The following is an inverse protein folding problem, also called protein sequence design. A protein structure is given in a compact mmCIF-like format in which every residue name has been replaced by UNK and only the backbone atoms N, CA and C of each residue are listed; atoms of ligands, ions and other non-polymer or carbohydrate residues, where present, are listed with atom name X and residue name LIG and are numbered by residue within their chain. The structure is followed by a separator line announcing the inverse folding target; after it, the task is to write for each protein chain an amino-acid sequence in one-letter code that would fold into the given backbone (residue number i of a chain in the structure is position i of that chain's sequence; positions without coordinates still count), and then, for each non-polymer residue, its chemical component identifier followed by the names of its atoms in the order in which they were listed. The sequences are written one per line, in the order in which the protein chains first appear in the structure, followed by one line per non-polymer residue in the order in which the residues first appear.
data_IF_089312132636
#
_entry.id   IF_089312132636
#
_cell.length_a   1.000
_cell.length_b   1.000
_cell.length_c   1.000
_cell.angle_alpha   90.00
_cell.angle_beta   90.00
_cell.angle_gamma   90.00
#
_symmetry.space_group_name_H-M   'P 1'
#
loop_
_entity.id
_entity.type
_entity.pdbx_description
1 polymer ?
#
# COMPACT_ATOMS: atom_id res chain seq x y z
N UNK A 1 -84.28 -35.82 -9.34
CA UNK A 1 -84.83 -36.83 -11.14
C UNK A 1 -83.58 -36.03 -12.01
N UNK A 2 -83.07 -37.23 -12.29
CA UNK A 2 -82.23 -37.62 -13.82
C UNK A 2 -83.02 -37.00 -14.99
N UNK A 3 -82.44 -37.02 -16.41
CA UNK A 3 -81.94 -37.88 -16.79
C UNK A 3 -79.98 -36.87 -17.12
N UNK A 4 -78.87 -37.53 -17.29
CA UNK A 4 -77.94 -38.91 -18.29
C UNK A 4 -78.10 -38.42 -19.89
N UNK A 5 -76.81 -37.72 -20.30
CA UNK A 5 -75.95 -38.15 -21.24
C UNK A 5 -76.46 -38.21 -23.08
N UNK A 6 -75.59 -38.01 -23.59
CA UNK A 6 -73.72 -37.76 -24.25
C UNK A 6 -73.96 -37.70 -25.13
N UNK A 7 -72.44 -37.47 -25.62
CA UNK A 7 -71.42 -37.16 -26.57
C UNK A 7 -71.01 -36.43 -27.44
N UNK A 8 -69.92 -35.76 -27.94
CA UNK A 8 -69.51 -36.01 -29.17
C UNK A 8 -68.00 -35.39 -28.79
N UNK A 9 -67.25 -36.32 -29.21
CA UNK A 9 -65.35 -36.19 -29.12
C UNK A 9 -64.77 -35.80 -30.36
N UNK A 10 -64.00 -34.84 -30.35
CA UNK A 10 -63.60 -34.38 -32.08
C UNK A 10 -61.76 -34.23 -31.29
N UNK A 11 -61.80 -35.08 -32.19
CA UNK A 11 -59.77 -35.04 -32.13
C UNK A 11 -59.38 -33.85 -33.44
N UNK A 12 -58.85 -33.31 -32.68
CA UNK A 12 -57.65 -32.16 -33.41
C UNK A 12 -56.39 -32.49 -33.37
N UNK A 13 -55.98 -33.23 -34.70
CA UNK A 13 -54.69 -33.04 -35.62
C UNK A 13 -54.58 -31.68 -35.88
N UNK A 14 -53.49 -31.36 -35.06
CA UNK A 14 -52.52 -30.69 -35.57
C UNK A 14 -51.05 -31.14 -36.20
N UNK A 15 -50.41 -31.19 -37.12
CA UNK A 15 -49.26 -31.43 -37.59
C UNK A 15 -48.18 -30.22 -38.06
N UNK A 16 -47.18 -30.12 -37.78
CA UNK A 16 -45.89 -29.40 -37.62
C UNK A 16 -45.51 -28.67 -38.88
N UNK A 17 -46.58 -27.57 -39.20
CA UNK A 17 -46.11 -26.60 -40.01
C UNK A 17 -44.47 -25.80 -39.57
N UNK A 18 -43.47 -26.13 -39.85
CA UNK A 18 -41.88 -25.68 -40.00
C UNK A 18 -42.15 -24.71 -41.26
N UNK A 19 -42.62 -23.65 -41.88
CA UNK A 19 -41.71 -22.83 -42.46
C UNK A 19 -40.79 -21.86 -42.04
N UNK A 20 -39.63 -22.43 -42.59
CA UNK A 20 -37.70 -21.84 -42.16
C UNK A 20 -38.09 -20.67 -43.03
N UNK A 21 -38.40 -19.43 -42.00
CA UNK A 21 -37.29 -18.13 -43.06
C UNK A 21 -36.33 -18.11 -42.26
N UNK A 22 -35.46 -18.13 -43.92
CA UNK A 22 -34.21 -17.90 -43.92
C UNK A 22 -33.88 -16.47 -44.07
N UNK A 23 -33.01 -15.47 -42.59
CA UNK A 23 -32.54 -14.96 -42.56
C UNK A 23 -31.75 -14.36 -43.47
N UNK A 24 -31.84 -12.88 -44.21
CA UNK A 24 -30.78 -12.74 -45.07
C UNK A 24 -29.13 -12.22 -44.62
N UNK A 25 -29.41 -11.67 -43.25
CA UNK A 25 -27.91 -11.57 -42.25
C UNK A 25 -27.26 -12.48 -41.80
N UNK A 26 -27.71 -13.95 -42.29
CA UNK A 26 -27.23 -14.78 -41.86
C UNK A 26 -26.09 -15.29 -42.91
N UNK A 27 -26.06 -14.96 -44.51
CA UNK A 27 -25.97 -15.17 -45.37
C UNK A 27 -23.90 -14.42 -45.12
N UNK A 28 -24.23 -13.48 -44.77
CA UNK A 28 -22.90 -12.46 -45.02
C UNK A 28 -21.90 -12.85 -44.09
N UNK A 29 -22.01 -14.09 -43.36
CA UNK A 29 -21.18 -14.23 -42.25
C UNK A 29 -20.43 -15.77 -42.52
N UNK A 30 -20.65 -15.92 -43.51
CA UNK A 30 -20.39 -17.08 -44.06
C UNK A 30 -18.42 -17.00 -45.03
N UNK A 31 -18.44 -15.83 -45.54
CA UNK A 31 -17.25 -15.78 -46.34
C UNK A 31 -15.81 -14.54 -45.35
N UNK A 32 -15.85 -15.67 -44.17
CA UNK A 32 -14.54 -14.77 -43.67
C UNK A 32 -13.49 -16.35 -43.73
N UNK A 33 -12.98 -16.73 -44.87
CA UNK A 33 -12.12 -17.80 -45.57
C UNK A 33 -11.18 -17.73 -44.19
N UNK A 34 -11.31 -18.95 -43.56
CA UNK A 34 -10.93 -19.84 -42.69
C UNK A 34 -8.79 -19.88 -43.46
N UNK A 35 -8.05 -19.15 -43.59
CA UNK A 35 -6.70 -19.42 -44.07
C UNK A 35 -5.96 -19.62 -43.19
N UNK A 36 -6.04 -21.24 -42.52
CA UNK A 36 -5.20 -22.01 -41.36
C UNK A 36 -3.62 -21.51 -42.15
N UNK A 37 -2.94 -20.15 -40.90
CA UNK A 37 -1.67 -20.46 -41.57
C UNK A 37 -1.00 -21.30 -41.04
N UNK A 38 -0.37 -21.63 -42.45
CA UNK A 38 1.02 -23.13 -42.47
C UNK A 38 1.71 -23.06 -41.23
N UNK A 39 1.85 -24.06 -39.82
CA UNK A 39 2.80 -23.82 -39.31
C UNK A 39 4.06 -24.30 -39.92
N UNK A 40 4.86 -23.38 -40.17
CA UNK A 40 6.01 -23.34 -40.19
C UNK A 40 6.92 -24.00 -39.18
N UNK A 41 7.23 -25.36 -39.53
CA UNK A 41 8.15 -26.61 -38.73
C UNK A 41 9.10 -25.52 -38.48
N UNK A 42 9.07 -25.13 -37.24
CA UNK A 42 10.39 -24.56 -36.56
C UNK A 42 11.61 -25.89 -36.18
N UNK A 43 12.40 -26.10 -36.73
CA UNK A 43 13.51 -27.28 -35.99
C UNK A 43 13.44 -26.83 -34.47
N UNK A 44 13.48 -28.24 -33.97
CA UNK A 44 13.24 -28.45 -32.09
C UNK A 44 14.59 -27.52 -31.63
N UNK A 45 14.33 -26.23 -31.17
CA UNK A 45 15.61 -25.76 -30.35
C UNK A 45 16.08 -27.22 -29.60
N UNK A 46 17.86 -27.13 -29.44
CA UNK A 46 18.30 -27.58 -28.29
C UNK A 46 18.44 -27.56 -26.67
N UNK A 47 17.78 -29.40 -25.93
CA UNK A 47 17.56 -29.19 -24.96
C UNK A 47 18.51 -28.44 -24.41
N UNK A 48 18.60 -28.00 -23.48
CA UNK A 48 19.07 -26.73 -22.56
C UNK A 48 19.64 -28.04 -21.53
N UNK A 49 20.79 -28.42 -21.54
CA UNK A 49 21.84 -29.27 -20.55
C UNK A 49 21.60 -29.06 -18.92
N UNK A 50 21.34 -30.26 -18.37
CA UNK A 50 20.72 -29.95 -16.84
C UNK A 50 21.77 -29.64 -16.07
N UNK A 51 22.20 -28.32 -15.52
CA UNK A 51 23.47 -27.61 -14.77
C UNK A 51 23.90 -26.37 -15.13
N UNK A 52 22.97 -25.53 -15.52
CA UNK A 52 22.79 -24.18 -15.58
C UNK A 52 21.85 -23.60 -15.05
N UNK A 53 21.41 -23.71 -13.51
CA UNK A 53 20.56 -22.54 -12.99
C UNK A 53 20.88 -21.27 -13.45
N UNK A 54 20.25 -20.45 -13.83
CA UNK A 54 20.54 -19.20 -14.62
C UNK A 54 20.19 -18.15 -13.36
N UNK A 55 21.29 -17.93 -12.54
CA UNK A 55 21.14 -17.11 -11.43
C UNK A 55 20.31 -16.22 -11.73
N UNK A 56 18.94 -16.30 -11.12
CA UNK A 56 18.33 -14.23 -11.15
C UNK A 56 18.90 -13.26 -10.98
N UNK A 57 19.08 -12.02 -12.29
CA UNK A 57 20.30 -10.80 -11.91
C UNK A 57 19.31 -10.28 -10.38
N UNK A 58 20.64 -10.22 -9.90
CA UNK A 58 20.41 -9.65 -8.19
C UNK A 58 19.61 -8.53 -8.18
N UNK A 59 18.34 -8.71 -7.66
CA UNK A 59 17.60 -7.30 -7.09
C UNK A 59 18.16 -6.71 -6.31
N UNK A 60 18.27 -5.28 -6.52
CA UNK A 60 18.96 -4.33 -5.55
C UNK A 60 18.47 -4.55 -4.00
N UNK A 61 19.19 -5.16 -3.10
CA UNK A 61 18.91 -5.24 -1.84
C UNK A 61 18.30 -4.64 -1.10
N UNK A 62 17.02 -4.25 -0.91
CA UNK A 62 16.01 -3.58 -0.76
C UNK A 62 15.90 -3.67 1.09
N UNK A 63 15.67 -2.59 1.31
CA UNK A 63 16.23 -2.98 3.40
C UNK A 63 15.27 -3.98 3.97
N UNK A 64 13.63 -4.51 3.43
CA UNK A 64 13.19 -4.74 4.13
C UNK A 64 13.41 -6.72 3.12
N UNK A 65 14.19 -6.60 2.35
CA UNK A 65 14.88 -7.88 1.89
C UNK A 65 15.72 -8.93 2.59
N UNK A 66 16.49 -7.70 4.31
CA UNK A 66 16.74 -8.41 5.36
C UNK A 66 15.76 -9.08 6.48
N UNK A 67 14.72 -8.82 6.06
CA UNK A 67 13.41 -9.63 7.15
C UNK A 67 13.38 -10.62 6.69
N UNK A 68 13.39 -11.73 7.45
CA UNK A 68 13.12 -12.86 7.36
C UNK A 68 11.90 -13.17 7.85
N UNK A 69 10.98 -12.71 7.11
CA UNK A 69 9.25 -12.69 7.24
C UNK A 69 8.90 -13.49 6.22
N UNK A 70 7.95 -14.10 6.28
CA UNK A 70 7.11 -14.86 5.38
C UNK A 70 6.57 -13.94 4.66
N UNK A 71 6.41 -13.87 2.87
CA UNK A 71 6.36 -13.05 1.80
C UNK A 71 4.87 -13.36 1.10
N UNK A 72 4.20 -12.44 0.26
CA UNK A 72 3.51 -12.68 -0.52
C UNK A 72 3.39 -13.71 -1.54
N UNK A 73 4.97 -13.41 -1.77
CA UNK A 73 5.33 -13.83 -3.16
C UNK A 73 7.25 -14.61 -2.20
N UNK A 74 7.69 -15.16 -3.57
CA UNK A 74 8.81 -16.06 -2.92
C UNK A 74 8.50 -17.71 -2.39
N UNK A 75 10.06 -18.16 -2.06
CA UNK A 75 9.62 -18.79 -1.42
C UNK A 75 8.64 -19.29 0.14
N UNK A 76 8.67 -20.45 -0.04
CA UNK A 76 7.72 -20.72 1.21
C UNK A 76 8.20 -21.23 2.45
N UNK A 77 8.08 -20.36 3.66
CA UNK A 77 8.33 -20.70 4.80
C UNK A 77 7.51 -22.00 5.27
N UNK A 78 8.26 -22.83 6.02
CA UNK A 78 7.70 -23.40 7.06
C UNK A 78 7.29 -23.57 8.46
N UNK A 79 8.01 -22.84 9.20
CA UNK A 79 7.93 -22.43 10.36
C UNK A 79 8.89 -21.36 10.44
N UNK A 80 8.00 -20.18 11.44
CA UNK A 80 8.47 -19.09 11.04
C UNK A 80 8.26 -18.46 12.97
N UNK A 81 9.42 -17.49 13.57
CA UNK A 81 9.09 -16.80 14.33
C UNK A 81 9.76 -15.37 14.21
N UNK A 82 8.99 -14.09 14.90
CA UNK A 82 9.48 -13.13 14.44
C UNK A 82 10.63 -12.20 14.99
N UNK A 83 11.26 -12.39 14.56
CA UNK A 83 12.53 -11.54 15.17
C UNK A 83 12.57 -10.00 14.89
N UNK A 84 13.74 -9.13 15.91
CA UNK A 84 13.93 -7.89 16.08
C UNK A 84 14.23 -7.40 14.81
N UNK A 85 13.84 -6.24 14.45
CA UNK A 85 13.44 -5.45 13.29
C UNK A 85 15.53 -5.07 13.36
N UNK A 86 15.91 -5.78 12.27
CA UNK A 86 17.60 -5.66 12.29
C UNK A 86 18.23 -4.69 11.71
N UNK A 87 17.57 -3.86 10.87
CA UNK A 87 18.03 -2.46 10.54
C UNK A 87 17.38 -1.69 9.93
N UNK A 88 17.93 -0.26 9.80
CA UNK A 88 16.65 0.36 9.54
C UNK A 88 15.92 0.50 7.94
N UNK A 89 14.68 0.72 7.88
CA UNK A 89 13.57 0.58 7.11
C UNK A 89 13.43 1.81 6.60
N UNK A 90 13.10 1.33 4.75
CA UNK A 90 11.99 2.69 4.68
C UNK A 90 12.75 3.38 2.89
N UNK A 91 11.90 3.90 2.05
CA UNK A 91 12.89 4.43 1.14
C UNK A 91 14.46 5.48 1.06
N UNK A 92 15.26 5.04 0.32
CA UNK A 92 16.12 5.72 0.06
C UNK A 92 16.21 7.25 -0.06
N UNK A 93 15.43 7.84 -0.67
CA UNK A 93 15.42 9.10 -1.25
C UNK A 93 13.90 9.98 -0.50
N UNK A 94 14.10 11.08 0.46
CA UNK A 94 13.46 11.48 0.75
C UNK A 94 11.81 11.88 -0.30
N UNK A 95 10.43 11.67 0.35
CA UNK A 95 9.52 11.93 0.06
C UNK A 95 8.85 13.06 -0.54
N UNK A 96 8.56 13.12 -2.11
CA UNK A 96 8.01 14.10 -2.45
C UNK A 96 6.24 14.49 -2.54
N UNK A 97 6.01 15.23 -2.51
CA UNK A 97 4.43 15.19 -2.28
C UNK A 97 3.39 14.69 -3.25
N UNK A 98 3.76 14.65 -4.86
CA UNK A 98 3.84 14.45 -5.87
C UNK A 98 4.25 12.97 -5.93
N UNK A 99 5.03 12.04 -5.62
CA UNK A 99 5.09 10.16 -5.54
C UNK A 99 3.64 9.77 -5.08
N UNK A 100 3.61 8.79 -6.41
CA UNK A 100 2.42 8.18 -5.85
C UNK A 100 0.91 8.54 -6.24
N UNK A 101 0.70 10.11 -6.97
CA UNK A 101 0.08 10.39 -6.96
C UNK A 101 -1.09 9.90 -8.65
N UNK A 102 -0.04 8.56 -9.02
CA UNK A 102 -1.25 8.14 -10.12
C UNK A 102 -0.78 9.47 -11.25
N UNK A 103 -0.90 10.60 -10.92
CA UNK A 103 -0.62 11.74 -12.48
C UNK A 103 0.85 11.31 -13.23
N UNK A 104 0.21 10.38 -14.51
CA UNK A 104 1.20 10.18 -15.58
C UNK A 104 1.64 11.96 -16.40
N UNK A 105 2.69 12.25 -15.60
CA UNK A 105 3.32 13.87 -16.56
C UNK A 105 4.20 13.18 -17.70
N UNK A 106 4.15 12.09 -18.21
CA UNK A 106 4.24 11.80 -19.93
C UNK A 106 3.55 12.86 -20.78
N UNK A 107 3.90 13.62 -21.47
CA UNK A 107 3.34 14.28 -22.76
C UNK A 107 2.15 13.23 -24.08
N UNK A 108 1.30 13.50 -24.21
CA UNK A 108 0.56 12.60 -25.37
C UNK A 108 1.70 11.83 -26.41
N UNK A 109 2.83 12.49 -26.90
CA UNK A 109 3.49 11.77 -27.92
C UNK A 109 4.58 10.57 -26.92
N UNK A 110 5.03 10.50 -25.96
CA UNK A 110 5.45 9.51 -24.79
C UNK A 110 4.50 8.57 -24.86
N UNK A 111 3.15 8.94 -24.31
CA UNK A 111 2.12 8.12 -23.82
C UNK A 111 2.13 7.13 -25.11
N UNK A 112 1.83 7.56 -26.72
CA UNK A 112 1.53 7.12 -28.00
C UNK A 112 2.63 5.92 -27.91
N UNK A 113 3.54 6.61 -28.15
CA UNK A 113 5.33 5.92 -28.17
C UNK A 113 5.31 4.63 -27.25
N UNK A 114 5.16 5.09 -25.92
CA UNK A 114 5.03 3.89 -25.21
C UNK A 114 4.09 2.44 -25.28
N UNK A 115 3.07 3.26 -26.36
CA UNK A 115 1.68 1.63 -26.35
C UNK A 115 2.40 0.95 -27.40
N UNK A 116 3.32 1.78 -28.01
CA UNK A 116 4.14 0.60 -29.54
C UNK A 116 5.46 0.17 -29.23
N UNK A 117 6.27 0.60 -28.16
CA UNK A 117 7.43 0.26 -27.71
C UNK A 117 7.26 -1.11 -26.62
N UNK A 118 7.67 -2.37 -28.08
CA UNK A 118 7.78 -3.52 -27.18
C UNK A 118 8.68 -3.91 -26.16
N UNK A 119 9.40 -3.40 -25.88
CA UNK A 119 10.43 -3.58 -24.52
C UNK A 119 9.74 -3.34 -23.21
N UNK A 120 8.69 -2.66 -23.31
CA UNK A 120 7.91 -2.03 -22.62
C UNK A 120 6.72 -2.61 -22.24
N UNK A 121 6.14 -3.98 -23.22
CA UNK A 121 5.31 -4.62 -23.05
C UNK A 121 5.79 -6.05 -22.74
N UNK A 122 7.20 -6.67 -22.76
CA UNK A 122 7.79 -7.55 -22.36
C UNK A 122 7.69 -7.24 -20.50
N UNK A 123 8.49 -6.13 -20.38
CA UNK A 123 8.63 -6.21 -18.63
C UNK A 123 7.13 -5.65 -18.24
N UNK A 124 6.59 -5.22 -19.21
CA UNK A 124 4.53 -5.39 -18.37
C UNK A 124 3.76 -6.74 -18.69
N UNK A 125 4.31 -7.39 -19.14
CA UNK A 125 4.10 -8.79 -19.37
C UNK A 125 4.33 -10.18 -18.07
N UNK A 126 5.86 -9.88 -17.78
CA UNK A 126 6.61 -10.18 -16.59
C UNK A 126 6.16 -9.66 -15.60
N UNK A 127 5.70 -8.09 -15.58
CA UNK A 127 5.11 -7.77 -13.98
C UNK A 127 3.70 -8.75 -13.63
N UNK A 128 2.54 -8.49 -14.63
CA UNK A 128 1.17 -9.14 -14.90
C UNK A 128 1.29 -10.45 -14.71
N UNK A 129 2.17 -11.41 -15.52
CA UNK A 129 2.66 -12.41 -15.12
C UNK A 129 2.78 -12.93 -13.26
N UNK A 130 4.03 -12.22 -12.74
CA UNK A 130 4.27 -12.16 -11.62
C UNK A 130 2.80 -12.03 -10.54
N UNK A 131 2.17 -11.04 -10.82
CA UNK A 131 1.08 -10.69 -10.22
C UNK A 131 0.05 -11.64 -10.26
N UNK A 132 -0.01 -12.30 -11.46
CA UNK A 132 -1.32 -13.13 -11.60
C UNK A 132 -0.81 -14.51 -10.88
N UNK A 133 0.73 -14.93 -10.78
CA UNK A 133 1.32 -16.39 -10.20
C UNK A 133 1.09 -15.79 -8.66
N UNK A 134 0.63 -14.80 -8.20
CA UNK A 134 0.87 -14.68 -6.72
C UNK A 134 -0.47 -15.00 -6.46
N UNK A 135 -0.65 -16.39 -5.34
CA UNK A 135 -1.50 -16.74 -4.86
C UNK A 135 -2.07 -15.84 -4.03
N UNK A 136 -3.69 -15.08 -3.82
CA UNK A 136 -4.19 -14.21 -3.12
C UNK A 136 -4.68 -14.87 -1.30
N UNK A 137 -4.62 -16.64 -1.56
CA UNK A 137 -4.44 -16.71 -0.18
C UNK A 137 -3.23 -16.87 0.39
N UNK A 138 -2.06 -16.56 -0.40
CA UNK A 138 -0.77 -16.51 0.40
C UNK A 138 -0.81 -15.62 2.03
N UNK A 139 -1.42 -14.44 1.41
CA UNK A 139 -1.31 -13.64 3.04
C UNK A 139 -1.88 -14.16 4.36
N UNK A 140 -3.00 -14.49 4.09
CA UNK A 140 -4.28 -15.28 4.31
C UNK A 140 -3.35 -16.57 5.14
N UNK A 141 -2.83 -17.22 4.52
CA UNK A 141 -1.82 -18.71 4.98
C UNK A 141 -0.70 -18.18 6.07
N UNK A 142 0.06 -16.91 5.75
CA UNK A 142 0.81 -16.28 6.50
C UNK A 142 0.26 -16.04 8.15
N UNK A 143 -0.41 -15.47 8.05
CA UNK A 143 -1.38 -15.33 8.90
C UNK A 143 -1.07 -16.33 10.16
N UNK A 144 -1.25 -17.58 10.01
CA UNK A 144 -0.84 -19.05 10.87
C UNK A 144 0.27 -18.56 11.48
N UNK A 145 1.35 -18.11 11.47
CA UNK A 145 2.53 -17.76 11.66
C UNK A 145 2.13 -16.44 12.41
N UNK A 146 2.14 -16.21 14.19
CA UNK A 146 2.07 -15.39 15.09
C UNK A 146 1.42 -14.14 14.19
N UNK A 147 -0.01 -14.95 14.28
CA UNK A 147 -0.88 -13.68 13.78
C UNK A 147 -0.58 -12.99 12.49
N UNK A 148 0.13 -13.40 12.02
CA UNK A 148 0.92 -12.71 10.96
C UNK A 148 1.73 -11.67 11.05
N UNK A 149 2.39 -11.37 12.56
CA UNK A 149 3.39 -10.23 12.64
C UNK A 149 4.79 -10.91 12.01
N UNK A 150 5.08 -10.29 11.23
CA UNK A 150 6.04 -9.69 10.17
C UNK A 150 7.59 -9.99 11.51
N UNK A 151 7.78 -8.80 12.19
CA UNK A 151 8.81 -8.43 12.69
C UNK A 151 8.42 -8.12 14.49
N UNK A 152 9.62 -7.39 15.61
CA UNK A 152 8.91 -7.16 16.38
C UNK A 152 9.74 -6.10 16.70
N UNK A 153 9.30 -5.08 17.09
CA UNK A 153 9.59 -3.87 17.20
C UNK A 153 11.05 -3.68 18.20
N UNK A 154 12.07 -3.11 17.50
CA UNK A 154 13.00 -2.90 18.43
C UNK A 154 12.97 -2.02 19.47
N UNK A 155 13.41 -1.97 20.36
CA UNK A 155 13.38 -1.38 22.23
C UNK A 155 13.74 -0.02 22.08
N UNK A 156 14.44 0.70 21.05
CA UNK A 156 14.69 2.27 20.66
C UNK A 156 14.55 2.30 19.80
N UNK A 157 14.66 3.87 19.38
CA UNK A 157 14.47 4.10 17.82
C UNK A 157 15.70 4.60 17.17
N UNK A 158 15.60 4.16 15.82
CA UNK A 158 16.77 4.05 15.07
C UNK A 158 17.25 5.22 15.47
N UNK A 159 18.79 5.72 15.00
CA UNK A 159 19.62 7.13 14.44
C UNK A 159 18.79 7.86 13.54
N UNK A 160 18.89 9.25 13.56
CA UNK A 160 18.25 10.25 12.61
C UNK A 160 19.30 10.09 11.46
N UNK A 161 20.46 9.76 11.65
CA UNK A 161 21.35 9.74 9.73
C UNK A 161 21.43 8.02 9.47
N UNK A 162 20.84 7.62 10.23
CA UNK A 162 20.63 5.94 9.49
C UNK A 162 19.48 5.62 9.25
N UNK A 163 17.89 5.98 9.37
CA UNK A 163 16.94 5.89 9.26
C UNK A 163 16.70 6.28 7.63
N UNK A 164 15.66 5.46 7.24
CA UNK A 164 15.24 5.89 5.61
C UNK A 164 13.63 6.58 5.50
N UNK A 165 13.29 7.00 4.40
CA UNK A 165 12.14 7.62 4.39
C UNK A 165 10.86 7.06 4.49
N UNK A 166 9.82 7.41 5.52
CA UNK A 166 8.60 6.39 4.66
C UNK A 166 8.11 7.46 3.58
N UNK A 167 7.49 6.57 2.59
CA UNK A 167 6.88 6.67 1.16
C UNK A 167 5.71 7.43 1.43
N UNK A 168 5.62 8.65 0.05
CA UNK A 168 4.68 9.12 0.53
C UNK A 168 3.23 8.45 -0.28
N UNK A 169 2.22 8.79 0.12
CA UNK A 169 0.74 8.05 -0.16
C UNK A 169 0.31 9.21 -0.80
N UNK A 170 -0.85 8.98 -1.34
CA UNK A 170 -1.97 10.09 -2.03
C UNK A 170 -3.34 9.30 -2.11
N UNK A 171 -4.24 9.71 -1.00
CA UNK A 171 -5.83 9.56 -0.26
C UNK A 171 -6.51 10.20 -0.65
N UNK A 172 -8.07 10.02 -0.28
CA UNK A 172 -8.82 10.47 0.57
C UNK A 172 -8.81 10.78 1.65
N UNK A 173 -9.08 12.19 2.12
CA UNK A 173 -9.49 12.36 3.93
C UNK A 173 -10.90 12.38 4.06
N UNK A 174 -11.04 12.31 5.31
CA UNK A 174 -12.49 12.34 6.28
C UNK A 174 -13.07 13.87 6.00
N UNK A 175 -12.03 14.73 5.99
CA UNK A 175 -12.03 15.87 5.47
C UNK A 175 -13.39 16.50 4.58
N UNK A 176 -13.99 17.11 4.65
CA UNK A 176 -15.17 17.54 3.68
C UNK A 176 -14.56 19.02 2.38
N UNK A 177 -13.22 19.33 2.56
CA UNK A 177 -12.37 20.09 1.61
C UNK A 177 -12.47 19.51 0.63
N UNK A 178 -12.49 21.06 -0.07
CA UNK A 178 -12.43 20.61 -1.94
C UNK A 178 -11.38 19.99 -2.26
N UNK A 179 -10.06 19.83 -1.88
CA UNK A 179 -8.82 19.53 -1.98
C UNK A 179 -8.48 18.01 -1.21
N UNK A 180 -9.82 17.01 -1.95
CA UNK A 180 -9.40 16.00 -1.41
C UNK A 180 -9.14 15.04 -3.36
N UNK A 181 -8.04 14.29 -3.54
CA UNK A 181 -7.35 13.60 -2.96
C UNK A 181 -6.29 14.40 -1.85
N UNK A 182 -5.67 13.85 -1.13
CA UNK A 182 -4.54 14.40 -0.19
C UNK A 182 -3.18 13.38 -0.10
N UNK A 183 -1.97 14.50 -0.05
CA UNK A 183 -0.91 13.38 0.32
C UNK A 183 0.04 13.87 1.36
N UNK A 184 0.24 12.47 2.04
CA UNK A 184 0.47 12.01 3.74
C UNK A 184 1.76 12.86 3.60
N UNK A 185 2.99 13.23 2.80
CA UNK A 185 3.97 13.62 3.15
C UNK A 185 3.85 15.62 3.81
N UNK A 186 2.88 15.76 2.79
CA UNK A 186 2.61 17.45 3.43
C UNK A 186 1.63 17.33 5.13
N UNK A 187 0.96 16.14 5.29
CA UNK A 187 0.82 15.75 6.85
C UNK A 187 1.86 15.54 7.67
N UNK A 188 2.63 14.54 6.98
CA UNK A 188 3.78 14.12 8.19
C UNK A 188 4.92 14.92 8.12
N UNK A 189 5.47 16.04 7.25
CA UNK A 189 6.38 16.79 6.95
C UNK A 189 6.49 17.86 8.12
N UNK A 190 7.21 18.02 9.26
CA UNK A 190 7.34 19.28 9.99
C UNK A 190 7.11 18.90 11.73
N UNK A 191 6.38 17.33 11.45
CA UNK A 191 5.55 16.74 12.58
C UNK A 191 5.63 15.27 12.79
N UNK A 192 6.12 15.02 14.47
CA UNK A 192 6.68 13.60 14.60
C UNK A 192 5.43 12.54 14.58
N UNK A 193 5.33 11.88 14.06
CA UNK A 193 3.83 11.26 13.40
C UNK A 193 3.64 9.87 14.00
N UNK A 194 2.85 9.23 14.37
CA UNK A 194 2.89 7.93 14.53
C UNK A 194 1.94 7.14 13.56
N UNK A 195 2.50 6.63 12.60
CA UNK A 195 1.42 6.19 11.28
C UNK A 195 1.17 4.87 11.62
N UNK A 196 -0.22 4.81 11.09
CA UNK A 196 -1.10 3.32 11.44
C UNK A 196 -1.63 2.98 10.54
N UNK A 197 -0.74 2.38 9.68
CA UNK A 197 -1.32 1.68 8.10
C UNK A 197 -1.99 0.02 8.71
N UNK A 198 -2.87 -0.19 7.95
CA UNK A 198 -3.96 -1.11 7.60
C UNK A 198 -4.59 -1.29 6.24
N UNK A 199 -4.93 -2.21 5.92
CA UNK A 199 -6.35 -2.26 5.39
C UNK A 199 -7.29 -3.67 5.03
N UNK A 200 -7.75 -3.52 6.53
CA UNK A 200 -8.83 -4.71 6.85
C UNK A 200 -9.60 -4.18 8.38
N UNK A 201 -10.45 -4.62 8.79
CA UNK A 201 -10.98 -4.22 10.36
C UNK A 201 -10.19 -5.34 11.34
N UNK A 202 -9.47 -6.34 11.06
CA UNK A 202 -8.32 -7.41 11.23
C UNK A 202 -7.49 -6.54 12.19
N UNK A 203 -6.76 -5.70 10.55
CA UNK A 203 -5.27 -5.11 11.10
C UNK A 203 -5.61 -4.19 11.86
N UNK A 204 -7.06 -3.34 11.56
CA UNK A 204 -7.00 -1.79 12.16
C UNK A 204 -6.97 -2.28 13.60
N UNK A 205 -7.52 -3.43 14.19
CA UNK A 205 -7.96 -3.90 15.26
C UNK A 205 -6.22 -4.53 16.15
N UNK A 206 -5.63 -4.91 15.13
CA UNK A 206 -4.38 -4.76 15.72
C UNK A 206 -3.25 -2.99 15.82
N UNK A 207 -3.67 -2.61 14.56
CA UNK A 207 -3.24 -1.18 15.01
C UNK A 207 -3.39 -0.26 16.27
N UNK A 208 -5.18 -0.79 16.64
CA UNK A 208 -5.70 0.03 17.79
C UNK A 208 -5.14 0.04 19.11
N UNK A 209 -4.55 -1.70 18.78
CA UNK A 209 -3.92 -1.53 20.37
C UNK A 209 -2.39 -1.64 20.47
N UNK A 210 -1.95 -0.37 19.46
CA UNK A 210 -0.67 0.68 20.09
C UNK A 210 -1.06 1.71 19.91
N UNK A 211 -2.61 2.41 19.42
CA UNK A 211 -3.01 3.94 19.56
C UNK A 211 -4.22 4.22 19.97
N UNK A 212 -5.07 3.38 20.56
CA UNK A 212 -5.66 3.68 21.48
C UNK A 212 -5.83 4.59 22.89
N UNK A 213 -6.17 5.06 22.81
CA UNK A 213 -6.16 5.64 24.36
C UNK A 213 -6.58 5.04 25.33
N UNK A 214 -6.80 3.73 25.31
CA UNK A 214 -7.15 2.56 26.09
C UNK A 214 -6.15 2.03 26.47
N UNK A 215 -5.39 1.49 25.25
CA UNK A 215 -4.74 0.57 25.12
C UNK A 215 -3.13 1.10 25.37
N UNK A 216 -2.93 2.21 24.87
CA UNK A 216 -1.70 3.11 25.48
C UNK A 216 -2.22 4.93 25.87
N UNK A 217 -2.31 4.90 26.65
CA UNK A 217 -2.52 6.16 27.24
C UNK A 217 -1.55 7.27 27.47
N UNK A 218 -0.56 6.69 27.66
CA UNK A 218 0.96 6.94 27.92
C UNK A 218 1.12 7.68 26.35
N UNK A 219 1.05 7.24 25.30
CA UNK A 219 1.03 8.30 23.94
C UNK A 219 0.15 8.89 23.91
N UNK A 220 -1.14 8.90 24.36
CA UNK A 220 -2.12 10.16 24.32
C UNK A 220 -1.96 11.60 25.17
N UNK A 221 -0.94 11.27 26.09
CA UNK A 221 -0.45 11.97 26.87
C UNK A 221 0.63 13.22 26.67
N UNK A 222 1.27 12.51 25.81
CA UNK A 222 2.42 12.96 25.08
C UNK A 222 2.30 13.69 23.81
N UNK A 223 0.96 12.64 22.89
CA UNK A 223 0.62 13.97 22.02
C UNK A 223 -0.10 15.61 22.32
N UNK A 224 -0.85 15.19 23.54
CA UNK A 224 -1.53 16.53 24.48
C UNK A 224 -0.54 17.32 24.62
N UNK A 225 0.55 16.84 25.21
CA UNK A 225 1.78 17.87 25.72
C UNK A 225 2.58 18.63 24.63
N UNK A 226 2.16 17.86 23.58
CA UNK A 226 3.22 18.62 22.63
C UNK A 226 1.84 18.89 21.23
N UNK A 227 0.61 19.52 21.37
CA UNK A 227 -0.21 19.48 19.95
C UNK A 227 0.86 20.31 19.02
N UNK A 228 0.40 19.70 17.90
CA UNK A 228 1.09 20.36 16.63
C UNK A 228 2.22 19.95 15.79
N UNK A 229 2.92 19.77 17.57
CA UNK A 229 4.31 18.86 16.81
C UNK A 229 3.92 17.49 17.07
N UNK A 230 3.19 16.97 17.58
CA UNK A 230 2.89 15.30 17.44
C UNK A 230 1.79 14.66 16.99
N UNK A 231 1.41 13.99 16.80
CA UNK A 231 0.27 13.34 15.80
C UNK A 231 0.10 11.76 15.82
N UNK A 232 -1.00 11.25 15.65
CA UNK A 232 -1.76 9.91 15.05
C UNK A 232 -2.17 10.41 13.26
N UNK A 233 -1.81 9.39 12.70
CA UNK A 233 -2.40 9.41 11.48
C UNK A 233 -2.49 7.88 10.86
N UNK A 234 -3.76 7.85 10.46
CA UNK A 234 -4.28 6.37 10.32
C UNK A 234 -4.30 6.27 8.77
N UNK A 235 -3.87 5.29 8.03
CA UNK A 235 -3.50 5.43 6.24
C UNK A 235 -4.32 3.88 6.44
N UNK A 236 -5.39 3.61 5.93
CA UNK A 236 -6.52 2.58 5.07
C UNK A 236 -5.91 2.46 3.66
N UNK A 237 -5.34 1.36 3.41
CA UNK A 237 -4.38 1.33 2.06
C UNK A 237 -5.54 -0.08 1.23
N UNK A 238 -6.33 0.39 0.36
CA UNK A 238 -7.24 -0.53 0.32
C UNK A 238 -6.74 -0.74 -1.77
N UNK A 239 -6.57 -1.98 -1.95
CA UNK A 239 -5.93 -2.38 -3.26
C UNK A 239 -6.69 -2.73 -3.65
N UNK A 240 -7.88 -2.98 -3.27
CA UNK A 240 -9.08 -3.90 -4.41
C UNK A 240 -10.22 -2.15 -4.39
N UNK A 241 -10.26 -1.72 -5.60
CA UNK A 241 -11.18 -0.28 -5.82
C UNK A 241 -12.74 -0.34 -5.81
N UNK A 242 -13.58 -1.69 -5.73
CA UNK A 242 -14.36 -2.32 -5.15
C UNK A 242 -14.77 -1.87 -3.46
N UNK A 243 -13.58 -2.88 -2.42
CA UNK A 243 -13.05 -2.25 -1.32
C UNK A 243 -13.59 -0.99 -0.86
N UNK A 244 -12.49 -0.16 -1.41
CA UNK A 244 -12.25 1.38 -1.80
C UNK A 244 -13.52 2.26 -1.52
N UNK A 245 -14.54 1.35 -2.73
CA UNK A 245 -15.87 2.27 -2.76
C UNK A 245 -16.77 1.99 -1.72
N UNK A 246 -16.62 0.50 -1.26
CA UNK A 246 -17.44 0.18 -0.11
C UNK A 246 -17.28 1.35 1.03
N UNK A 247 -15.60 1.41 1.79
CA UNK A 247 -15.43 1.95 2.41
C UNK A 247 -15.67 3.70 2.30
N UNK A 248 -15.61 4.10 1.36
CA UNK A 248 -16.31 5.75 0.99
C UNK A 248 -17.73 5.62 0.98
N UNK A 249 -18.62 5.07 0.94
CA UNK A 249 -19.95 4.77 1.24
C UNK A 249 -20.40 5.33 2.90
N UNK A 250 -19.20 4.64 3.70
CA UNK A 250 -19.08 4.34 4.95
C UNK A 250 -18.50 5.72 5.61
N UNK A 251 -17.88 6.42 5.19
CA UNK A 251 -17.06 7.65 5.38
C UNK A 251 -17.39 8.64 6.49
N UNK A 252 -19.18 8.47 6.26
CA UNK A 252 -19.89 9.66 6.83
C UNK A 252 -19.92 9.43 8.21
N UNK A 253 -19.99 7.27 8.61
CA UNK A 253 -20.48 6.87 9.53
C UNK A 253 -18.79 7.00 9.87
N UNK A 254 -17.60 6.94 9.53
CA UNK A 254 -16.14 7.21 10.29
C UNK A 254 -16.55 8.67 10.41
N UNK A 255 -16.85 9.34 9.98
CA UNK A 255 -16.98 10.42 10.57
C UNK A 255 -17.70 11.28 11.85
N UNK A 256 -18.41 10.48 11.92
CA UNK A 256 -19.31 10.28 13.41
C UNK A 256 -18.37 9.71 14.79
N UNK A 257 -17.07 8.80 14.45
CA UNK A 257 -16.53 8.02 14.89
C UNK A 257 -15.12 8.32 15.22
N UNK A 258 -14.54 9.44 14.30
CA UNK A 258 -13.33 10.26 14.37
C UNK A 258 -13.78 11.87 14.76
N UNK A 259 -13.02 12.16 15.77
CA UNK A 259 -13.16 13.87 16.05
C UNK A 259 -12.77 14.19 14.98
N UNK A 260 -13.53 15.89 14.27
CA UNK A 260 -13.01 16.56 13.60
C UNK A 260 -11.81 16.98 13.01
N UNK A 261 -10.88 17.21 14.25
CA UNK A 261 -9.68 17.78 14.37
C UNK A 261 -8.85 17.04 13.78
N UNK A 262 -9.35 15.49 13.56
CA UNK A 262 -8.16 14.41 13.41
C UNK A 262 -8.82 13.78 11.98
N UNK A 263 -10.12 14.68 11.24
CA UNK A 263 -10.60 13.94 9.79
C UNK A 263 -9.63 14.04 8.97
N UNK A 264 -8.34 14.87 9.01
CA UNK A 264 -7.06 15.30 8.15
C UNK A 264 -5.91 14.47 8.30
N UNK A 265 -6.30 13.64 8.91
CA UNK A 265 -5.19 12.59 9.80
C UNK A 265 -5.40 10.99 9.05
N UNK A 266 -6.54 10.95 8.63
CA UNK A 266 -7.05 9.80 8.38
C UNK A 266 -7.38 9.86 6.75
N UNK A 267 -6.49 8.79 6.21
CA UNK A 267 -6.57 8.43 4.92
C UNK A 267 -7.17 7.22 3.93
N UNK A 268 -7.74 6.83 2.80
CA UNK A 268 -8.48 5.67 1.99
C UNK A 268 -7.36 6.12 0.85
N UNK A 269 -6.42 5.36 1.09
CA UNK A 269 -5.42 5.47 -0.20
C UNK A 269 -5.88 4.21 -0.89
N UNK A 270 -6.33 4.46 -2.48
CA UNK A 270 -6.31 2.96 -3.40
C UNK A 270 -5.13 3.13 -3.70
N UNK A 271 -4.36 1.52 -3.66
CA UNK A 271 -3.63 0.72 -4.52
C UNK A 271 -2.02 2.20 -4.25
N UNK A 272 -2.09 1.64 -3.20
CA UNK A 272 -1.10 2.27 -2.55
C UNK A 272 0.65 2.30 -2.62
N UNK A 273 0.27 0.13 -2.37
CA UNK A 273 1.30 -0.14 -2.32
C UNK A 273 2.59 -0.71 -3.34
N UNK A 274 3.52 -0.18 -3.82
CA UNK A 274 4.40 -1.13 -4.88
C UNK A 274 4.83 -2.28 -4.10
N UNK A 275 5.67 -3.58 -4.91
CA UNK A 275 6.62 -4.01 -4.65
C UNK A 275 7.54 -3.80 -3.74
N UNK A 276 8.22 -2.91 -4.29
CA UNK A 276 9.48 -1.59 -3.78
C UNK A 276 8.77 -1.32 -2.62
N UNK A 277 8.02 -0.05 -2.36
CA UNK A 277 7.65 0.07 -1.09
C UNK A 277 7.33 -0.95 -0.33
N UNK A 278 6.56 -1.85 -0.73
CA UNK A 278 6.68 -2.81 0.44
C UNK A 278 7.84 -3.61 1.31
N UNK A 279 8.67 -3.75 0.21
CA UNK A 279 10.20 -4.28 0.44
C UNK A 279 10.53 -3.17 1.07
N UNK A 280 10.72 -2.01 0.88
CA UNK A 280 11.68 -0.71 1.56
C UNK A 280 10.89 -0.38 2.97
N UNK A 281 9.90 -0.80 3.00
CA UNK A 281 9.47 0.04 4.74
C UNK A 281 9.10 -1.31 5.01
N UNK A 282 9.30 -2.69 5.14
CA UNK A 282 9.26 -4.14 5.78
C UNK A 282 7.44 -4.01 6.09
N UNK A 283 6.53 -3.83 4.91
CA UNK A 283 4.88 -4.37 4.50
C UNK A 283 4.98 -5.33 3.81
N UNK A 284 5.17 -6.90 4.60
CA UNK A 284 5.39 -7.91 3.88
C UNK A 284 4.12 -8.53 4.24
N UNK A 285 3.12 -8.36 4.83
CA UNK A 285 1.84 -8.90 5.01
C UNK A 285 0.96 -7.90 4.68
N UNK A 286 0.25 -7.71 3.83
CA UNK A 286 -0.98 -6.90 3.16
C UNK A 286 -2.34 -7.40 4.55
N UNK A 287 -2.58 -8.16 4.92
CA UNK A 287 -3.53 -8.45 5.92
C UNK A 287 -3.54 -8.19 7.50
N UNK A 288 -2.14 -7.80 7.90
CA UNK A 288 -1.84 -7.24 9.31
C UNK A 288 -1.72 -5.79 9.27
N UNK A 289 -1.68 -5.31 10.36
CA UNK A 289 -1.49 -4.19 10.77
C UNK A 289 -0.02 -3.88 10.75
N UNK A 290 0.80 -2.69 10.28
CA UNK A 290 2.09 -1.74 10.82
C UNK A 290 1.54 -0.48 11.56
N UNK A 291 2.81 -0.54 12.68
CA UNK A 291 2.72 1.02 13.15
C UNK A 291 4.13 1.74 12.61
N UNK A 292 4.10 2.74 12.38
CA UNK A 292 5.69 3.46 12.23
C UNK A 292 6.03 4.89 13.37
N UNK A 293 7.04 4.92 13.68
CA UNK A 293 6.95 6.54 14.14
C UNK A 293 7.87 7.03 12.95
N UNK A 294 7.61 8.21 12.51
CA UNK A 294 8.13 9.01 11.78
C UNK A 294 8.40 10.43 11.87
N UNK A 295 9.90 11.24 12.06
CA UNK A 295 9.79 12.44 12.23
C UNK A 295 9.50 13.58 11.48
N UNK A 296 9.65 14.98 11.85
CA UNK A 296 9.64 15.83 11.10
C UNK A 296 9.97 15.59 9.70
N UNK A 297 11.27 14.76 9.43
CA UNK A 297 11.69 14.83 8.07
C UNK A 297 11.20 13.66 7.13
N UNK A 298 10.05 13.44 7.73
CA UNK A 298 9.69 12.07 7.26
C UNK A 298 10.38 10.74 7.19
N UNK A 299 11.25 10.72 8.14
CA UNK A 299 12.38 9.36 8.66
C UNK A 299 11.38 8.46 9.25
N UNK A 300 11.66 7.21 8.77
CA UNK A 300 11.32 6.03 10.13
C UNK A 300 12.07 5.96 11.31
N UNK A 301 11.70 6.18 12.20
CA UNK A 301 12.45 5.88 13.32
C UNK A 301 12.09 4.46 14.35
N UNK A 302 11.27 3.72 13.94
CA UNK A 302 10.42 3.07 14.67
C UNK A 302 9.71 2.57 14.03
N UNK A 303 9.57 1.39 14.23
CA UNK A 303 8.01 0.21 13.27
C UNK A 303 7.97 -1.13 14.01
N UNK A 304 6.61 -1.20 13.95
CA UNK A 304 6.48 -2.75 14.46
C UNK A 304 4.91 -2.97 13.36
N UNK A 305 4.90 -4.57 13.81
CA UNK A 305 4.05 -5.37 12.86
C UNK A 305 3.08 -5.57 13.82
N UNK A 306 1.65 -6.04 12.93
CA UNK A 306 0.63 -6.66 14.27
C UNK A 306 0.00 -6.33 15.57
N UNK A 307 -0.16 -6.95 16.21
CA UNK A 307 -0.81 -7.08 17.60
C UNK A 307 0.50 -6.69 18.44
N UNK A 308 -0.02 -5.36 19.49
CA UNK A 308 1.22 -5.00 20.89
C UNK A 308 1.45 -5.94 21.81
N UNK A 309 2.35 -6.07 21.85
CA UNK A 309 2.56 -6.32 23.37
C UNK A 309 3.16 -5.13 24.22
N UNK A 310 3.40 -5.39 25.46
CA UNK A 310 3.10 -4.45 26.11
C UNK A 310 4.60 -3.90 26.15
N UNK A 311 5.57 -4.23 26.42
CA UNK A 311 7.31 -4.07 25.76
C UNK A 311 7.12 -2.99 24.73
N UNK A 312 6.20 -3.12 23.43
CA UNK A 312 6.55 -2.35 22.27
C UNK A 312 5.81 -1.00 22.33
N UNK A 313 4.67 -1.57 23.05
CA UNK A 313 3.61 -0.09 23.42
C UNK A 313 4.98 1.22 23.83
N UNK A 314 5.49 0.30 25.32
CA UNK A 314 6.67 0.96 25.73
C UNK A 314 7.64 1.71 25.10
N UNK A 315 8.15 0.66 24.25
CA UNK A 315 9.57 1.33 23.09
C UNK A 315 8.54 2.40 22.69
N UNK A 316 7.41 2.27 21.89
CA UNK A 316 6.77 3.30 21.01
C UNK A 316 6.88 4.47 21.45
N UNK A 317 6.23 4.68 22.98
CA UNK A 317 6.22 6.26 24.10
C UNK A 317 7.90 6.36 24.38
N UNK A 318 8.65 5.79 24.11
CA UNK A 318 9.75 5.65 24.78
C UNK A 318 10.86 6.40 23.46
N UNK A 319 10.25 5.83 22.12
CA UNK A 319 10.86 6.30 21.28
C UNK A 319 10.36 7.99 20.63
N UNK A 320 9.38 8.07 20.26
CA UNK A 320 8.10 9.39 20.70
C UNK A 320 9.40 10.07 21.47
N UNK A 321 9.49 9.90 22.61
CA UNK A 321 10.22 10.57 23.46
C UNK A 321 11.61 11.80 23.50
N UNK A 322 12.18 10.70 23.01
CA UNK A 322 13.35 10.73 22.12
C UNK A 322 13.64 11.55 20.72
N UNK A 323 12.51 10.96 20.17
CA UNK A 323 12.51 11.45 18.65
C UNK A 323 12.34 13.17 18.87
N UNK A 324 10.96 13.60 19.93
CA UNK A 324 11.37 14.71 20.31
C UNK A 324 12.15 15.81 20.94
N UNK A 325 12.73 15.19 21.91
CA UNK A 325 13.95 15.14 22.17
C UNK A 325 15.23 15.97 21.40
N UNK A 326 15.19 14.94 20.53
CA UNK A 326 16.44 15.29 19.86
C UNK A 326 16.07 16.04 18.43
N UNK A 327 15.10 16.42 18.17
CA UNK A 327 13.95 17.39 17.45
C UNK A 327 14.25 18.82 17.77
N UNK A 328 13.61 19.30 19.05
CA UNK A 328 14.08 20.58 19.96
C UNK A 328 15.26 20.86 20.52
N UNK A 329 16.35 19.55 20.26
CA UNK A 329 17.70 20.44 20.41
C UNK A 329 18.21 20.39 19.59
N UNK A 330 18.01 20.04 17.82
CA UNK A 330 18.07 20.41 16.67
C UNK A 330 17.60 21.63 16.28
N UNK A 331 16.43 22.15 16.97
CA UNK A 331 16.24 23.19 16.56
C UNK A 331 16.29 24.52 17.21
N UNK A 332 17.17 24.15 18.52
CA UNK A 332 17.99 25.07 18.80
C UNK A 332 19.11 25.67 18.82
N UNK A 333 19.78 24.37 18.48
CA UNK A 333 20.81 24.73 18.07
C UNK A 333 21.10 25.39 16.21
N UNK A 334 20.54 24.94 15.87
CA UNK A 334 19.83 25.75 14.51
C UNK A 334 19.41 27.40 14.79
N UNK A 335 18.76 27.63 15.40
CA UNK A 335 18.62 29.20 15.97
C UNK A 335 19.94 29.79 16.31
N UNK A 336 20.66 29.17 17.29
CA UNK A 336 22.05 29.54 17.74
C UNK A 336 23.32 29.91 16.25
N UNK A 337 23.31 28.83 15.74
CA UNK A 337 23.81 28.94 14.61
C UNK A 337 23.66 29.98 13.38
N UNK A 338 22.02 30.10 13.50
CA UNK A 338 21.32 31.66 12.00
C UNK A 338 21.72 32.99 13.16
N UNK A 339 21.42 32.56 14.49
CA UNK A 339 22.21 33.86 15.21
C UNK A 339 23.92 34.67 15.17
N UNK A 340 24.49 33.79 14.72
CA UNK A 340 25.94 33.51 15.18
C UNK A 340 26.16 34.15 13.35
N UNK A 341 25.33 33.29 12.48
CA UNK A 341 26.02 34.02 11.17
C UNK A 341 25.46 35.42 10.74
N UNK A 342 24.06 35.81 12.00
CA UNK A 342 23.28 37.25 11.21
C UNK A 342 24.33 38.26 11.67
N UNK A 343 25.33 37.52 13.21
CA UNK A 343 26.31 38.59 14.02
C UNK A 343 26.96 38.60 13.39
N UNK A 344 27.77 37.84 12.52
CA UNK A 344 29.23 37.59 11.42
C UNK A 344 28.88 38.63 10.23
N UNK A 345 27.70 38.36 9.51
CA UNK A 345 27.31 38.90 8.23
C UNK A 345 27.53 41.05 8.91
N UNK A 346 26.18 41.02 10.21
CA UNK A 346 26.29 42.23 10.70
C UNK A 346 28.03 43.36 10.82
N UNK A 347 28.84 42.19 11.51
CA UNK A 347 29.72 42.62 11.46
C UNK A 347 30.73 43.02 10.14
N UNK A 348 30.73 42.22 9.02
CA UNK A 348 31.30 42.49 7.79
C UNK A 348 30.64 43.81 6.93
N UNK A 349 29.56 43.83 7.43
CA UNK A 349 29.20 45.06 6.76
C UNK A 349 29.24 46.83 7.30
N UNK A 350 29.82 46.14 8.76
CA UNK A 350 30.26 47.64 9.35
C UNK A 350 31.50 47.28 8.48
N UNK A 351 32.17 46.67 8.45
CA UNK A 351 33.65 46.54 8.05
C UNK A 351 33.82 47.11 6.52
N UNK A 352 33.34 47.37 5.97
CA UNK A 352 33.10 47.81 4.26
C UNK A 352 31.99 48.84 4.36
N UNK A 353 31.69 49.49 5.24
CA UNK A 353 31.08 51.05 5.12
C UNK A 353 32.14 51.68 5.74
#
# INVERSE_FOLDING_TARGET
MAPITPLRTMALSMGPSRRLFSCTACSWRRHLSTSRPYLADKPPAPTPAPGAAAQEPAKPDLPGSAIHAPRAYGKKIKNFTPEPLPRPIGMAHPPHPEDNSGVDRRSLKQRRDDFVDYDKHLVRRKELKEKMARPYFRDWRNMQFHEGKSFIAPPLPFKAEASLFFPNFVGETLDKSANNPRDTTRTLLNRVSVVAVYSSKWAEDQVKTFISAEANPALHELIAKAPGRSQVVQVNIEDNSFKAWIVKLFMSNLRKQIPEHNWGKYFLVPRGITDEISESIGYLNSKVGYVYLVDNLCRIRWAASGSSKPEERDSLVKGMKLVLHEWNKNEKAAQEAAKLKAAAEGEKQKATA
#
